data_IF_497847401657
#
_entry.id   IF_497847401657
#
_cell.length_a   1.000
_cell.length_b   1.000
_cell.length_c   1.000
_cell.angle_alpha   90.00
_cell.angle_beta   90.00
_cell.angle_gamma   90.00
#
_symmetry.space_group_name_H-M   'P 1'
#
loop_
_entity.id
_entity.type
_entity.pdbx_description
1 polymer ?
#
# COMPACT_ATOMS: atom_id res chain seq x y z
N UNK A 1 7.51 -2.21 -7.76
CA UNK A 1 6.87 -2.71 -6.03
C UNK A 1 6.20 -1.56 -5.34
N UNK A 2 7.43 0.21 -5.43
CA UNK A 2 7.07 0.51 -4.41
C UNK A 2 5.50 1.03 -4.94
N UNK A 3 5.39 1.23 -6.56
CA UNK A 3 4.09 2.02 -7.17
C UNK A 3 2.88 1.12 -6.50
N UNK A 4 3.22 -0.14 -6.55
CA UNK A 4 1.63 -0.58 -6.41
C UNK A 4 1.68 -1.03 -5.05
N UNK A 5 2.70 -0.83 -4.04
CA UNK A 5 2.19 -1.00 -2.72
C UNK A 5 1.76 0.56 -2.19
N UNK A 6 1.72 1.61 -3.18
CA UNK A 6 1.30 2.75 -2.61
C UNK A 6 -0.09 2.70 -3.02
N UNK A 7 -0.93 2.09 -2.52
CA UNK A 7 -2.42 2.12 -3.22
C UNK A 7 -3.47 3.38 -2.05
N UNK A 8 -4.45 3.74 -2.38
CA UNK A 8 -5.35 4.39 -1.94
C UNK A 8 -5.89 4.44 -0.61
N UNK A 9 -5.70 3.65 -0.07
CA UNK A 9 -5.33 2.81 1.62
C UNK A 9 -4.52 3.00 1.84
N UNK A 10 -3.10 3.31 1.83
CA UNK A 10 -2.14 3.14 2.43
C UNK A 10 -1.96 4.76 3.13
N UNK A 11 -2.04 6.15 2.32
CA UNK A 11 -2.32 7.47 3.01
C UNK A 11 -3.46 7.39 4.25
N UNK A 12 -4.55 6.57 3.79
CA UNK A 12 -6.11 6.23 4.96
C UNK A 12 -5.31 5.93 6.31
N UNK A 13 -4.31 4.70 6.00
CA UNK A 13 -4.03 3.97 7.48
C UNK A 13 -3.09 4.50 8.16
N UNK A 14 -2.01 5.29 7.60
CA UNK A 14 -1.06 6.46 8.13
C UNK A 14 -1.39 7.15 8.76
N UNK A 15 -2.82 7.84 8.03
CA UNK A 15 -3.47 8.81 8.66
C UNK A 15 -3.95 8.52 10.22
N UNK A 16 -4.69 7.08 10.06
CA UNK A 16 -5.12 6.39 11.22
C UNK A 16 -3.78 6.17 12.10
N UNK A 17 -3.05 5.89 11.54
CA UNK A 17 -2.18 5.51 12.67
C UNK A 17 -1.50 7.08 13.30
N UNK A 18 -1.02 7.81 13.38
CA UNK A 18 -0.69 8.86 13.23
C UNK A 18 -1.33 9.76 14.21
N UNK A 19 -2.91 9.79 13.75
CA UNK A 19 -4.46 10.35 14.32
C UNK A 19 -4.66 9.51 15.44
N UNK A 20 -4.63 8.60 15.53
CA UNK A 20 -4.75 7.67 16.86
C UNK A 20 -3.51 7.40 17.38
N UNK A 21 -3.02 6.22 17.56
CA UNK A 21 -2.16 5.70 18.81
C UNK A 21 -0.85 6.98 18.45
N UNK A 22 -0.29 7.40 17.30
CA UNK A 22 0.80 8.77 17.36
C UNK A 22 1.62 8.03 16.36
N UNK A 23 2.53 8.93 15.73
CA UNK A 23 3.43 8.75 15.08
C UNK A 23 4.42 6.95 14.96
N UNK A 24 4.94 6.91 16.33
CA UNK A 24 5.53 5.54 16.48
C UNK A 24 4.74 4.31 16.23
N UNK A 25 3.80 4.24 15.56
CA UNK A 25 2.89 2.61 14.55
C UNK A 25 3.09 3.15 13.71
N UNK A 26 4.16 3.73 13.07
CA UNK A 26 4.63 3.95 11.49
C UNK A 26 5.90 2.45 11.93
N UNK A 27 6.42 2.16 12.56
CA UNK A 27 7.53 1.19 13.25
C UNK A 27 6.67 -0.05 12.00
N UNK A 28 5.37 -0.49 12.72
CA UNK A 28 5.16 -1.71 11.77
C UNK A 28 4.93 -1.63 10.44
N UNK A 29 5.56 -0.59 9.50
CA UNK A 29 5.76 -0.49 8.43
C UNK A 29 7.07 -0.22 7.72
N UNK A 30 7.81 0.69 8.57
CA UNK A 30 9.25 0.92 8.58
C UNK A 30 9.84 0.28 8.88
N UNK A 31 9.60 -1.17 9.42
CA UNK A 31 10.64 -2.64 9.77
C UNK A 31 10.68 -2.95 8.68
N UNK A 32 9.61 -3.12 7.38
CA UNK A 32 9.77 -3.56 6.18
C UNK A 32 10.44 -3.01 5.60
N UNK A 33 10.69 -1.75 5.59
CA UNK A 33 12.30 -1.16 4.62
C UNK A 33 13.49 -2.00 4.71
N UNK A 34 13.98 -1.82 6.01
CA UNK A 34 15.10 -2.73 6.42
C UNK A 34 15.36 -4.17 5.99
N UNK A 35 13.77 -4.88 6.13
CA UNK A 35 14.06 -6.34 5.32
C UNK A 35 14.01 -6.55 4.29
N UNK A 36 13.28 -5.26 3.19
CA UNK A 36 13.34 -5.66 1.94
C UNK A 36 14.51 -5.25 1.41
N UNK A 37 15.44 -4.14 1.68
CA UNK A 37 16.60 -3.94 1.39
C UNK A 37 17.97 -4.58 1.77
N UNK A 38 17.77 -5.37 2.79
CA UNK A 38 18.63 -6.78 3.28
C UNK A 38 18.32 -7.97 1.99
N UNK A 39 16.67 -8.22 1.72
CA UNK A 39 16.63 -9.01 0.66
C UNK A 39 16.92 -8.77 -1.07
N UNK A 40 17.10 -7.15 -0.91
CA UNK A 40 17.71 -6.84 -2.23
C UNK A 40 19.11 -7.05 -2.04
N UNK A 41 19.77 -6.62 -1.38
CA UNK A 41 21.61 -6.90 -1.79
C UNK A 41 21.93 -7.92 -1.64
N UNK A 42 21.33 -8.91 -0.53
CA UNK A 42 21.88 -10.89 -0.06
C UNK A 42 21.13 -11.29 -1.33
N UNK A 43 20.12 -11.35 -1.95
CA UNK A 43 19.38 -12.32 -2.89
C UNK A 43 19.23 -11.71 -4.24
N UNK A 44 18.92 -10.36 -4.36
CA UNK A 44 19.12 -9.95 -5.93
C UNK A 44 19.92 -11.03 -6.53
N UNK A 45 20.95 -11.25 -6.68
CA UNK A 45 22.33 -11.79 -7.77
C UNK A 45 21.50 -13.10 -7.74
N UNK A 46 21.07 -13.89 -6.29
CA UNK A 46 20.53 -15.00 -6.18
C UNK A 46 19.41 -14.94 -7.47
N UNK A 47 18.15 -14.46 -6.95
CA UNK A 47 17.23 -13.99 -8.30
C UNK A 47 17.15 -14.39 -9.75
N UNK A 48 18.30 -13.14 -9.98
CA UNK A 48 18.69 -13.07 -10.94
C UNK A 48 19.25 -14.11 -11.70
N UNK A 49 19.57 -14.66 -11.40
CA UNK A 49 20.84 -16.03 -11.56
C UNK A 49 19.69 -17.32 -11.71
N UNK A 50 18.77 -17.16 -11.13
CA UNK A 50 17.63 -18.05 -10.90
C UNK A 50 16.71 -18.09 -12.27
N UNK A 51 16.43 -16.99 -13.09
CA UNK A 51 15.51 -16.61 -14.52
C UNK A 51 13.99 -17.38 -14.40
N UNK A 52 13.74 -17.22 -13.15
CA UNK A 52 12.10 -17.87 -13.08
C UNK A 52 11.13 -16.72 -13.37
N UNK A 53 10.56 -17.20 -13.74
CA UNK A 53 8.86 -15.95 -14.55
C UNK A 53 8.04 -15.93 -13.06
N UNK A 54 7.97 -16.97 -12.29
CA UNK A 54 6.79 -17.26 -10.96
C UNK A 54 7.88 -16.99 -10.05
N UNK A 55 7.64 -16.44 -8.56
CA UNK A 55 8.28 -16.74 -7.26
C UNK A 55 8.15 -18.36 -6.84
N UNK A 56 7.14 -19.00 -7.34
CA UNK A 56 6.79 -20.09 -7.05
C UNK A 56 7.74 -21.17 -7.75
N UNK A 57 7.83 -20.73 -8.72
CA UNK A 57 8.84 -22.23 -9.65
C UNK A 57 10.23 -22.03 -9.16
N UNK A 58 10.47 -21.11 -8.13
CA UNK A 58 11.50 -21.29 -7.29
C UNK A 58 11.55 -22.62 -6.35
N UNK A 59 10.43 -22.92 -5.91
CA UNK A 59 10.34 -23.84 -5.55
C UNK A 59 10.41 -25.51 -6.13
N UNK A 60 10.26 -25.35 -7.21
CA UNK A 60 10.99 -26.37 -8.39
C UNK A 60 11.85 -26.59 -8.69
N UNK A 61 12.83 -25.26 -8.62
CA UNK A 61 14.02 -25.64 -8.78
C UNK A 61 14.90 -26.06 -7.46
N UNK A 62 14.45 -26.10 -6.17
CA UNK A 62 14.78 -26.19 -5.12
C UNK A 62 14.03 -27.04 -4.65
N UNK A 63 13.51 -27.65 -4.53
CA UNK A 63 12.99 -28.79 -3.91
C UNK A 63 12.28 -30.04 -5.26
N UNK A 64 12.68 -31.62 -5.15
CA UNK A 64 12.27 -31.96 -6.33
C UNK A 64 11.18 -33.00 -5.87
N UNK A 65 10.36 -33.63 -6.56
CA UNK A 65 9.49 -34.83 -6.49
C UNK A 65 7.89 -34.53 -6.45
N UNK A 66 6.97 -35.09 -6.20
CA UNK A 66 5.21 -34.43 -5.69
C UNK A 66 5.36 -33.76 -4.35
N UNK A 67 5.56 -33.74 -3.61
CA UNK A 67 5.70 -32.85 -2.31
C UNK A 67 6.11 -31.69 -2.69
N UNK A 68 6.92 -31.36 -3.32
CA UNK A 68 7.31 -29.53 -4.30
C UNK A 68 6.21 -29.32 -5.16
N UNK A 69 5.81 -30.29 -5.89
CA UNK A 69 4.61 -30.25 -6.98
C UNK A 69 3.44 -29.39 -5.82
N UNK A 70 2.96 -30.09 -4.80
CA UNK A 70 1.87 -30.12 -3.82
C UNK A 70 1.85 -28.71 -3.40
N UNK A 71 3.60 -28.19 -2.70
CA UNK A 71 3.82 -27.09 -1.72
C UNK A 71 3.46 -25.89 -3.13
N UNK A 72 3.76 -26.09 -4.46
CA UNK A 72 3.66 -25.22 -5.39
C UNK A 72 2.38 -24.97 -5.37
N UNK A 73 1.17 -26.10 -5.50
CA UNK A 73 0.04 -25.64 -5.73
C UNK A 73 -0.56 -25.03 -4.54
N UNK A 74 -0.34 -25.68 -3.62
CA UNK A 74 -0.73 -24.88 -2.71
C UNK A 74 -0.84 -23.52 -2.22
N UNK A 75 1.21 -22.98 -2.54
CA UNK A 75 1.28 -21.88 -2.45
C UNK A 75 0.72 -21.01 -3.34
N UNK A 76 0.47 -20.94 -4.95
CA UNK A 76 -0.52 -20.64 -6.32
C UNK A 76 -2.22 -20.31 -5.64
N UNK A 77 -2.04 -21.45 -4.86
CA UNK A 77 -4.00 -21.41 -5.05
C UNK A 77 -3.86 -20.22 -3.90
N UNK A 78 -3.45 -20.17 -2.49
CA UNK A 78 -3.22 -19.65 -1.01
C UNK A 78 -2.92 -18.28 -1.27
N UNK A 79 -2.29 -17.60 -2.43
CA UNK A 79 -1.50 -16.35 -2.39
C UNK A 79 -2.59 -15.93 -3.83
N UNK A 80 -3.10 -16.56 -4.48
CA UNK A 80 -3.80 -15.74 -5.87
C UNK A 80 -5.40 -15.67 -5.46
N UNK A 81 -5.72 -16.34 -4.71
CA UNK A 81 -7.38 -16.54 -4.29
C UNK A 81 -7.44 -16.03 -2.58
N UNK A 82 -7.28 -16.49 -1.66
CA UNK A 82 -6.93 -16.18 -0.22
C UNK A 82 -6.80 -14.61 0.14
N UNK A 83 -5.20 -14.78 -0.30
CA UNK A 83 -4.27 -13.70 0.32
C UNK A 83 -5.00 -12.72 -0.99
N UNK A 84 -4.89 -12.53 -2.10
CA UNK A 84 -5.12 -11.65 -3.17
C UNK A 84 -7.17 -10.88 -2.65
N UNK A 85 -7.91 -11.61 -2.76
CA UNK A 85 -9.27 -11.38 -2.42
C UNK A 85 -9.46 -10.50 -1.07
N UNK A 86 -8.42 -10.44 -0.13
CA UNK A 86 -8.10 -9.94 1.38
C UNK A 86 -7.79 -8.76 1.00
N UNK A 87 -6.75 -8.67 0.03
CA UNK A 87 -5.92 -7.46 -0.12
C UNK A 87 -6.46 -6.28 -1.02
N UNK A 88 -7.97 -6.90 -2.53
CA UNK A 88 -8.86 -6.50 -2.92
C UNK A 88 -9.84 -5.73 -2.60
N UNK A 89 -10.48 -6.59 -1.41
CA UNK A 89 -11.00 -6.10 -0.51
C UNK A 89 -10.98 -5.01 0.48
N UNK A 90 -9.96 -4.83 1.03
CA UNK A 90 -9.32 -3.83 1.72
C UNK A 90 -9.00 -2.52 0.95
N UNK A 91 -8.15 -2.67 -0.83
CA UNK A 91 -8.00 -1.66 -1.48
C UNK A 91 -9.29 -0.68 -1.88
N UNK A 92 -10.01 -2.04 -2.39
CA UNK A 92 -11.64 -1.34 -2.92
C UNK A 92 -12.13 -0.87 -1.84
N UNK A 93 -12.37 -1.19 -0.75
CA UNK A 93 -12.97 -0.21 0.14
C UNK A 93 -12.56 0.62 0.74
N UNK A 94 -11.37 1.17 0.71
CA UNK A 94 -10.20 2.56 0.66
C UNK A 94 -10.62 3.24 0.00
N UNK A 95 -10.58 3.02 -1.37
CA UNK A 95 -11.12 3.68 -2.75
C UNK A 95 -12.34 3.93 -2.77
N UNK A 96 -13.22 3.28 -2.41
CA UNK A 96 -14.54 3.71 -2.63
C UNK A 96 -15.18 4.76 -1.38
N UNK A 97 -14.38 4.53 -0.51
CA UNK A 97 -14.78 5.78 0.98
C UNK A 97 -14.18 7.04 0.56
N UNK A 98 -13.63 7.02 -0.41
CA UNK A 98 -12.51 8.21 -0.65
C UNK A 98 -13.80 8.96 -1.73
N UNK A 99 -14.18 8.13 -2.81
CA UNK A 99 -14.89 8.19 -4.05
C UNK A 99 -16.20 8.72 -3.33
N UNK A 100 -17.04 8.03 -2.33
CA UNK A 100 -18.16 8.28 -1.82
C UNK A 100 -18.17 9.73 -1.51
N UNK A 101 -17.35 9.79 -0.50
CA UNK A 101 -17.11 11.36 0.11
C UNK A 101 -16.58 12.53 -1.14
N UNK A 102 -16.09 12.58 -2.36
CA UNK A 102 -15.86 13.13 -2.80
C UNK A 102 -16.60 13.55 -4.18
N UNK A 103 -17.01 12.32 -4.22
CA UNK A 103 -18.80 12.71 -5.23
C UNK A 103 -19.78 12.71 -4.83
N UNK A 104 -19.76 12.44 -3.21
CA UNK A 104 -21.09 12.63 -2.82
C UNK A 104 -21.65 11.67 -2.92
N UNK A 105 -22.17 10.38 -3.44
CA UNK A 105 -22.79 9.28 -3.72
C UNK A 105 -22.41 8.03 -2.78
N UNK A 106 -23.63 7.13 -2.83
CA UNK A 106 -23.63 5.88 -2.14
C UNK A 106 -22.34 5.25 -2.57
N UNK A 107 -22.01 4.66 -1.14
CA UNK A 107 -20.69 3.58 -1.06
C UNK A 107 -20.94 2.32 -2.00
N UNK A 108 -22.02 1.66 -2.31
CA UNK A 108 -22.53 0.64 -2.92
C UNK A 108 -21.68 0.87 -4.36
N UNK A 109 -22.40 2.03 -4.81
CA UNK A 109 -22.24 2.69 -6.18
C UNK A 109 -21.13 3.44 -6.62
N UNK A 110 -20.38 3.52 -5.24
CA UNK A 110 -19.13 4.06 -5.80
C UNK A 110 -17.60 2.52 -5.63
N UNK A 111 -18.34 1.58 -5.35
CA UNK A 111 -17.50 0.41 -5.37
C UNK A 111 -17.49 -0.49 -6.52
N UNK A 112 -18.85 -0.57 -7.03
CA UNK A 112 -18.82 -0.61 -8.59
C UNK A 112 -18.53 -0.06 -9.66
N UNK A 113 -18.43 1.08 -9.66
CA UNK A 113 -17.76 2.24 -10.42
C UNK A 113 -16.15 2.04 -10.26
N UNK A 114 -15.63 1.61 -9.07
CA UNK A 114 -14.13 1.26 -8.74
C UNK A 114 -13.52 -0.12 -9.68
N UNK A 115 -14.62 -1.01 -9.64
CA UNK A 115 -14.44 -2.10 -9.48
C UNK A 115 -14.19 -1.99 -11.66
N UNK A 116 -15.62 -1.78 -12.06
CA UNK A 116 -15.69 -1.85 -13.61
C UNK A 116 -14.31 -0.81 -14.11
N UNK A 117 -14.18 0.37 -13.86
CA UNK A 117 -12.90 1.09 -14.10
C UNK A 117 -11.47 0.03 -14.06
N UNK A 118 -11.32 -0.36 -12.98
CA UNK A 118 -10.14 -1.38 -12.66
C UNK A 118 -10.19 -2.48 -13.83
N UNK A 119 -11.70 -3.22 -13.78
CA UNK A 119 -11.31 -4.12 -14.92
C UNK A 119 -11.38 -4.09 -16.24
N UNK A 120 -12.16 -2.79 -16.08
CA UNK A 120 -11.53 -2.48 -18.17
C UNK A 120 -10.11 -2.21 -18.47
N UNK A 121 -9.68 -0.91 -17.38
CA UNK A 121 -8.24 -1.06 -18.14
C UNK A 121 -7.61 -1.93 -17.78
N UNK A 122 -7.60 -3.02 -16.71
CA UNK A 122 -6.72 -4.50 -16.61
C UNK A 122 -6.55 -5.04 -17.76
N UNK A 123 -8.15 -5.28 -18.39
CA UNK A 123 -7.96 -6.05 -19.86
C UNK A 123 -7.80 -5.30 -20.90
N UNK A 124 -7.63 -3.69 -20.86
CA UNK A 124 -7.28 -3.43 -21.99
C UNK A 124 -5.60 -2.81 -22.28
N UNK A 125 -5.21 -2.80 -20.77
CA UNK A 125 -3.73 -3.09 -20.76
C UNK A 125 -2.84 -3.52 -20.66
N UNK A 126 -3.09 -5.08 -20.30
CA UNK A 126 -2.28 -5.82 -19.89
C UNK A 126 -1.20 -6.06 -19.20
N UNK A 127 -0.31 -6.45 -18.93
CA UNK A 127 0.61 -6.81 -17.58
C UNK A 127 1.57 -4.86 -18.01
N UNK A 128 2.23 -4.89 -19.32
CA UNK A 128 2.98 -4.00 -19.18
C UNK A 128 2.13 -2.75 -19.01
N UNK A 129 1.01 -2.43 -19.68
CA UNK A 129 0.41 -1.29 -19.47
C UNK A 129 -0.14 -0.81 -18.19
N UNK A 130 -0.46 -1.73 -17.30
CA UNK A 130 -0.47 -1.76 -15.91
C UNK A 130 0.57 -1.08 -15.45
N UNK A 131 1.80 -1.66 -15.58
CA UNK A 131 2.70 -1.09 -15.04
C UNK A 131 3.37 0.11 -15.39
N UNK A 132 2.76 0.42 -16.07
CA UNK A 132 3.54 2.25 -16.78
C UNK A 132 2.40 3.18 -16.41
N UNK A 133 1.11 2.66 -16.21
CA UNK A 133 -0.23 3.37 -15.30
C UNK A 133 -0.02 3.52 -14.01
N UNK A 134 0.60 2.08 -12.97
CA UNK A 134 1.15 2.35 -12.05
C UNK A 134 2.53 3.44 -11.48
N UNK A 135 3.36 3.16 -12.64
CA UNK A 135 4.26 4.69 -12.41
C UNK A 135 3.99 6.13 -12.09
N UNK A 136 3.00 5.97 -13.47
CA UNK A 136 2.53 7.88 -13.18
C UNK A 136 1.46 7.77 -12.15
N UNK A 137 0.77 7.13 -11.92
CA UNK A 137 -0.25 7.28 -11.07
C UNK A 137 0.42 7.34 -9.29
N UNK A 138 1.96 6.44 -9.24
CA UNK A 138 2.64 6.80 -8.11
C UNK A 138 3.23 8.06 -8.52
N UNK A 139 3.75 9.07 -9.56
CA UNK A 139 4.55 9.80 -9.24
C UNK A 139 3.46 10.76 -9.16
N UNK A 140 1.95 10.95 -9.87
CA UNK A 140 1.46 12.20 -9.29
C UNK A 140 0.69 11.96 -7.74
N UNK A 141 0.69 10.69 -7.16
CA UNK A 141 0.17 10.66 -6.04
C UNK A 141 1.40 11.32 -4.66
N UNK A 142 2.58 10.72 -5.22
CA UNK A 142 4.11 11.45 -4.16
C UNK A 142 4.12 13.46 -4.67
N UNK A 143 3.74 13.54 -5.69
CA UNK A 143 3.67 14.93 -6.56
C UNK A 143 2.41 15.96 -5.67
N UNK A 144 1.26 14.66 -5.32
CA UNK A 144 0.05 15.26 -4.44
C UNK A 144 0.31 14.77 -3.01
N UNK A 145 0.99 14.47 -2.43
CA UNK A 145 1.00 14.30 -0.75
C UNK A 145 1.91 14.92 -0.26
N UNK A 146 3.23 15.36 -1.11
CA UNK A 146 3.94 16.32 -0.58
C UNK A 146 3.56 17.91 -0.78
N UNK A 147 2.62 17.95 -1.63
CA UNK A 147 1.69 19.27 -2.29
C UNK A 147 0.60 19.45 -0.74
N UNK A 148 0.20 18.64 -0.22
CA UNK A 148 -1.03 18.73 0.67
C UNK A 148 -0.40 18.69 1.88
N UNK A 149 0.99 18.13 2.29
CA UNK A 149 1.56 18.40 3.26
C UNK A 149 2.07 20.06 3.23
N UNK A 150 2.62 20.27 2.26
CA UNK A 150 2.97 21.85 2.46
C UNK A 150 2.10 23.03 2.54
N UNK A 151 0.58 22.41 2.11
CA UNK A 151 -0.69 23.28 2.10
C UNK A 151 -1.43 23.10 3.56
N UNK A 152 -1.08 22.12 3.88
CA UNK A 152 -1.87 22.11 5.36
C UNK A 152 -0.68 22.80 6.66
N UNK A 153 0.63 22.02 6.70
CA UNK A 153 1.23 23.40 7.21
C UNK A 153 1.25 24.38 6.94
N UNK A 154 1.13 25.36 5.98
CA UNK A 154 1.09 26.57 5.57
C UNK A 154 -0.47 27.31 5.99
N UNK A 155 -1.56 26.00 6.33
CA UNK A 155 -3.03 26.24 6.65
C UNK A 155 -2.62 26.68 8.33
N UNK A 156 -2.06 25.99 8.99
CA UNK A 156 -1.89 25.96 10.78
C UNK A 156 -1.06 26.99 10.85
N UNK A 157 -0.63 27.46 10.34
CA UNK A 157 0.90 28.75 10.61
C UNK A 157 2.00 28.75 10.80
N UNK A 158 2.45 27.17 9.91
CA UNK A 158 3.82 27.05 10.14
C UNK A 158 4.42 25.14 10.98
N UNK A 159 5.54 24.97 11.03
CA UNK A 159 6.14 24.26 11.83
C UNK A 159 5.88 24.33 13.66
N UNK A 160 6.26 25.84 13.61
CA UNK A 160 6.26 26.18 15.06
C UNK A 160 4.91 26.17 15.71
N UNK A 161 3.81 26.91 14.72
CA UNK A 161 2.82 27.10 15.15
C UNK A 161 1.82 25.38 15.77
N UNK A 162 2.50 24.60 14.75
CA UNK A 162 1.75 23.17 15.00
C UNK A 162 2.28 22.52 15.79
N UNK A 163 3.76 22.90 16.41
CA UNK A 163 4.34 21.95 17.74
C UNK A 163 3.72 22.62 19.11
N UNK A 164 3.71 24.23 18.63
CA UNK A 164 2.93 24.92 19.86
C UNK A 164 1.44 24.11 20.09
N UNK A 165 0.93 23.83 19.20
CA UNK A 165 -0.97 23.63 19.24
C UNK A 165 -0.79 21.98 19.90
N UNK A 166 0.32 21.46 19.65
CA UNK A 166 0.01 19.92 19.88
C UNK A 166 1.04 20.09 21.15
N UNK A 167 1.46 20.46 21.72
CA UNK A 167 1.85 20.39 23.27
C UNK A 167 1.20 20.79 23.76
N UNK A 168 0.17 21.67 23.55
CA UNK A 168 -1.46 22.01 24.18
C UNK A 168 -2.38 20.66 24.17
N UNK A 169 -2.13 20.03 23.22
CA UNK A 169 -3.29 18.81 23.23
C UNK A 169 -2.39 17.76 23.70
N UNK A 170 -1.27 18.07 24.20
CA UNK A 170 -0.71 16.19 24.97
C UNK A 170 -1.34 16.65 26.10
N UNK A 171 -2.06 15.60 26.43
CA UNK A 171 -2.75 15.76 28.36
C UNK A 171 -4.01 15.42 27.85
N UNK A 172 -4.73 15.73 26.95
CA UNK A 172 -6.26 15.85 26.31
C UNK A 172 -5.93 14.29 25.80
N UNK A 173 -7.41 13.77 25.79
CA UNK A 173 -7.94 12.13 24.99
C UNK A 173 -7.68 12.37 23.43
N UNK A 174 -7.30 13.49 22.93
CA UNK A 174 -7.13 13.59 21.61
C UNK A 174 -6.02 13.52 20.71
N UNK A 175 -4.99 13.75 21.77
CA UNK A 175 -3.53 13.09 21.27
C UNK A 175 -2.96 11.94 22.50
N UNK A 176 -2.16 11.01 22.10
CA UNK A 176 -1.82 10.06 22.91
C UNK A 176 -0.41 10.69 23.59
N UNK A 177 0.25 10.57 24.31
CA UNK A 177 1.63 10.76 25.03
C UNK A 177 2.67 10.20 23.81
N UNK A 178 2.68 9.82 22.93
CA UNK A 178 3.25 9.05 21.86
C UNK A 178 3.51 9.52 20.40
N UNK A 179 2.53 10.86 20.87
CA UNK A 179 2.40 11.26 19.11
C UNK A 179 3.56 11.89 19.10
N UNK A 180 4.55 12.32 19.72
CA UNK A 180 6.00 12.93 18.86
C UNK A 180 6.63 11.95 19.21
#
# INVERSE_FOLDING_TARGET
MVATTFAADTPLAITEFVRGPGIWQNWFWWNLLMGSLLGVFLFSRLWRRAEVLTDNELLEIRYSGKPAAFLRAFKAGYFAILYNFIVMGWVINAMASVVSVMLNMDKWTAVWMCVFIALVYAILSGFWGVVVTDLVQFIIAMFGSIMLAVIALNHIGGMETLLDKLSLLMGTDVVHENTL
#
